data_IF_507775743444
#
_entry.id   IF_507775743444
#
_cell.length_a   1.000
_cell.length_b   1.000
_cell.length_c   1.000
_cell.angle_alpha   90.00
_cell.angle_beta   90.00
_cell.angle_gamma   90.00
#
_symmetry.space_group_name_H-M   'P 1'
#
loop_
_entity.id
_entity.type
_entity.pdbx_description
1 polymer ?
#
# COMPACT_ATOMS: atom_id res chain seq x y z
N UNK A 1 -12.51 -0.65 12.19
CA UNK A 1 -12.78 0.88 12.81
C UNK A 1 -13.12 1.46 11.96
N UNK A 2 -14.16 2.74 12.49
CA UNK A 2 -14.11 3.66 11.32
C UNK A 2 -12.87 4.91 11.34
N UNK A 3 -12.50 5.25 10.11
CA UNK A 3 -11.83 6.55 10.66
C UNK A 3 -12.23 6.93 11.66
N UNK A 4 -11.50 8.18 11.97
CA UNK A 4 -11.51 9.14 12.84
C UNK A 4 -12.50 10.57 12.40
N UNK A 5 -13.54 10.55 12.68
CA UNK A 5 -14.67 11.23 12.32
C UNK A 5 -14.08 12.61 11.53
N UNK A 6 -13.29 13.07 12.35
CA UNK A 6 -12.66 14.33 11.89
C UNK A 6 -11.81 14.24 10.30
N UNK A 7 -11.24 13.49 10.03
CA UNK A 7 -10.51 13.15 8.65
C UNK A 7 -10.86 12.79 7.81
N UNK A 8 -12.74 12.81 8.13
CA UNK A 8 -13.62 12.50 7.24
C UNK A 8 -13.98 13.66 6.79
N UNK A 9 -14.55 14.29 7.92
CA UNK A 9 -15.45 15.61 7.73
C UNK A 9 -14.61 16.38 7.10
N UNK A 10 -13.00 16.53 7.23
CA UNK A 10 -12.32 17.66 6.34
C UNK A 10 -11.27 16.99 5.54
N UNK A 11 -11.43 16.40 5.22
CA UNK A 11 -11.14 15.57 4.19
C UNK A 11 -10.29 16.58 3.12
N UNK A 12 -8.91 16.83 2.39
CA UNK A 12 -8.26 17.64 1.81
C UNK A 12 -8.98 17.04 -0.04
N UNK A 13 -8.62 18.17 -0.96
CA UNK A 13 -9.42 18.00 -2.00
C UNK A 13 -8.45 17.02 -2.72
N UNK A 14 -8.92 15.40 -3.48
CA UNK A 14 -8.67 14.49 -3.82
C UNK A 14 -8.56 13.21 -3.02
N UNK A 15 -8.64 13.92 -1.61
CA UNK A 15 -8.75 12.56 -1.11
C UNK A 15 -10.14 11.48 -1.48
N UNK A 16 -10.03 10.77 -1.66
CA UNK A 16 -11.03 9.47 -1.54
C UNK A 16 -11.47 8.49 -0.49
N UNK A 17 -10.60 8.25 -0.13
CA UNK A 17 -10.53 7.45 1.27
C UNK A 17 -10.05 7.85 2.38
N UNK A 18 -10.10 7.63 3.35
CA UNK A 18 -9.86 7.76 4.87
C UNK A 18 -9.73 6.00 5.40
N UNK A 19 -8.63 5.70 5.62
CA UNK A 19 -8.57 4.66 6.53
C UNK A 19 -7.94 4.84 7.97
N UNK A 20 -8.10 3.55 9.02
CA UNK A 20 -7.35 3.61 10.11
C UNK A 20 -6.10 3.70 10.06
N UNK A 21 -5.47 3.78 9.06
CA UNK A 21 -4.39 3.26 8.98
C UNK A 21 -3.50 4.16 7.67
N UNK A 22 -4.11 4.93 6.70
CA UNK A 22 -4.20 5.70 5.55
C UNK A 22 -5.13 6.61 4.98
N UNK A 23 -3.99 7.52 4.02
CA UNK A 23 -5.38 8.48 3.33
C UNK A 23 -4.76 7.58 1.52
N UNK A 24 -5.70 7.52 1.20
CA UNK A 24 -6.43 7.24 -0.25
C UNK A 24 -6.31 8.60 -1.18
N UNK A 25 -5.92 8.95 -2.00
CA UNK A 25 -6.24 9.43 -3.57
C UNK A 25 -6.19 9.20 -4.63
N UNK A 26 -7.32 9.95 -5.20
CA UNK A 26 -7.94 9.48 -6.83
C UNK A 26 -8.02 10.30 -7.20
N UNK A 27 -6.79 10.97 -8.16
CA UNK A 27 -6.94 11.79 -9.56
C UNK A 27 -6.51 10.88 -10.66
N UNK A 28 -6.67 11.81 -11.68
CA UNK A 28 -7.35 11.57 -13.00
C UNK A 28 -6.41 9.81 -13.03
N UNK A 29 -5.36 10.10 -13.48
CA UNK A 29 -4.14 8.88 -13.93
C UNK A 29 -3.01 8.75 -12.88
N UNK A 30 -3.53 9.08 -11.15
CA UNK A 30 -2.84 8.56 -10.21
C UNK A 30 -3.66 8.26 -8.45
N UNK A 31 -3.05 7.05 -8.46
CA UNK A 31 -3.77 6.17 -7.10
C UNK A 31 -2.86 6.52 -6.01
N UNK A 32 -2.95 6.87 -5.41
CA UNK A 32 -1.68 7.00 -4.42
C UNK A 32 -2.60 6.83 -2.74
N UNK A 33 -1.71 5.54 -2.46
CA UNK A 33 -2.17 5.26 -1.04
C UNK A 33 -0.92 6.05 0.38
N UNK A 34 -1.11 6.63 1.21
CA UNK A 34 -0.45 7.70 2.38
C UNK A 34 -0.19 7.47 3.65
N UNK A 35 0.65 6.40 4.49
CA UNK A 35 0.13 6.24 5.67
C UNK A 35 0.40 7.30 6.35
N UNK A 36 -0.84 7.29 7.75
CA UNK A 36 -1.19 8.33 8.38
C UNK A 36 -0.03 8.87 9.27
N UNK A 37 0.17 9.92 9.58
CA UNK A 37 1.38 11.17 10.16
C UNK A 37 0.70 10.87 11.85
N UNK A 38 1.77 10.88 12.59
CA UNK A 38 1.32 10.67 14.22
C UNK A 38 -0.06 11.44 14.63
N UNK A 39 0.29 12.65 14.39
CA UNK A 39 -0.74 13.47 14.15
C UNK A 39 -2.30 13.20 13.43
N UNK A 40 -2.56 12.50 12.94
CA UNK A 40 -3.42 12.34 12.47
C UNK A 40 -4.05 10.74 12.87
N UNK A 41 -2.82 9.59 13.63
CA UNK A 41 -3.98 8.07 14.56
C UNK A 41 -5.44 9.00 14.92
N UNK A 42 -6.03 7.99 15.19
CA UNK A 42 -7.30 8.24 16.15
C UNK A 42 -7.14 8.05 17.13
N UNK A 43 -7.23 8.87 17.86
CA UNK A 43 -7.80 8.86 19.60
C UNK A 43 -9.47 8.34 19.53
N UNK A 44 -9.24 7.65 20.57
CA UNK A 44 -10.61 7.15 21.28
C UNK A 44 -10.93 7.69 22.29
N UNK A 45 -12.75 7.64 22.46
CA UNK A 45 -12.97 8.61 23.64
C UNK A 45 -12.08 8.16 24.79
N UNK A 46 -11.12 7.33 25.28
CA UNK A 46 -10.77 6.89 26.81
C UNK A 46 -8.75 7.95 26.51
N UNK A 47 -8.95 8.50 25.15
CA UNK A 47 -7.26 8.65 25.27
C UNK A 47 -6.68 7.91 24.42
N UNK A 48 -7.55 6.76 23.84
CA UNK A 48 -5.97 5.47 23.68
C UNK A 48 -5.71 5.66 22.08
N UNK A 49 -4.81 6.08 21.83
CA UNK A 49 -4.37 6.25 20.25
C UNK A 49 -4.05 4.99 19.67
N UNK A 50 -5.26 4.51 18.33
CA UNK A 50 -4.30 3.59 17.40
C UNK A 50 -3.78 4.15 16.55
N UNK A 51 -2.72 3.08 16.75
CA UNK A 51 -1.30 3.11 16.02
C UNK A 51 -1.29 2.08 14.97
N UNK A 52 -0.92 2.68 13.43
CA UNK A 52 -0.66 2.27 11.94
C UNK A 52 0.13 0.82 12.31
N UNK A 53 0.04 -0.18 11.90
CA UNK A 53 0.96 -0.77 12.31
C UNK A 53 2.55 0.01 11.13
N UNK A 54 3.60 -0.42 11.99
CA UNK A 54 4.69 0.31 12.03
C UNK A 54 5.57 -0.35 10.97
N UNK A 55 4.73 -1.37 10.17
CA UNK A 55 5.45 -2.46 9.29
C UNK A 55 4.63 -2.58 7.52
N UNK A 56 3.94 -0.69 7.83
CA UNK A 56 3.25 -0.32 6.38
C UNK A 56 4.53 -0.03 4.96
N UNK A 57 5.24 1.05 5.77
CA UNK A 57 6.32 1.06 4.86
C UNK A 57 7.45 0.22 3.85
N UNK A 58 6.87 -0.98 4.75
CA UNK A 58 7.76 -2.64 4.09
C UNK A 58 6.57 -3.41 3.10
N UNK A 59 5.53 -3.00 3.53
CA UNK A 59 4.42 -3.48 2.47
C UNK A 59 4.13 -2.62 1.22
N UNK A 60 4.11 -1.39 1.44
CA UNK A 60 4.83 -0.63 0.12
C UNK A 60 5.84 -0.83 -0.63
N UNK A 61 6.97 -1.03 -0.11
CA UNK A 61 8.46 -1.58 -0.68
C UNK A 61 7.81 -2.73 -1.13
N UNK A 62 7.03 -3.73 -0.38
CA UNK A 62 6.84 -4.97 -0.97
C UNK A 62 6.32 -4.79 -2.48
N UNK A 63 4.59 -3.97 -2.21
CA UNK A 63 4.02 -3.79 -3.38
C UNK A 63 4.60 -3.41 -4.79
N UNK A 64 5.73 -2.39 -4.63
CA UNK A 64 6.43 -2.18 -5.65
C UNK A 64 7.60 -3.15 -5.86
N UNK A 65 8.51 -3.49 -4.89
CA UNK A 65 9.30 -4.28 -5.47
C UNK A 65 8.75 -5.27 -6.54
N UNK A 66 7.08 -6.19 -5.89
CA UNK A 66 6.94 -7.63 -6.59
C UNK A 66 6.39 -6.65 -7.94
N UNK A 67 5.61 -5.64 -8.32
CA UNK A 67 5.20 -5.27 -9.41
C UNK A 67 6.50 -5.09 -10.47
N UNK A 68 7.40 -4.40 -9.97
CA UNK A 68 8.79 -4.45 -10.85
C UNK A 68 9.35 -5.64 -11.06
N UNK A 69 9.55 -7.04 -10.55
CA UNK A 69 9.65 -7.99 -10.73
C UNK A 69 8.89 -8.63 -11.47
N UNK A 70 7.51 -8.82 -11.41
CA UNK A 70 6.55 -9.14 -12.49
C UNK A 70 6.57 -8.54 -13.85
N UNK A 71 6.77 -7.70 -13.58
CA UNK A 71 6.59 -6.61 -15.24
C UNK A 71 7.91 -7.12 -16.05
N UNK A 72 9.08 -7.70 -14.90
CA UNK A 72 10.26 -8.02 -16.06
C UNK A 72 10.04 -9.25 -16.35
N UNK A 73 9.28 -10.39 -15.94
CA UNK A 73 8.84 -11.39 -15.81
C UNK A 73 8.29 -12.67 -16.11
N UNK A 74 7.15 -11.60 -16.66
CA UNK A 74 5.41 -12.17 -16.74
C UNK A 74 5.02 -11.10 -17.50
N UNK A 75 3.88 -10.97 -18.17
CA UNK A 75 2.53 -10.92 -19.02
C UNK A 75 1.60 -10.65 -17.79
N UNK A 76 1.60 -10.91 -16.31
CA UNK A 76 0.51 -10.48 -15.58
C UNK A 76 0.31 -8.80 -15.75
N UNK A 77 -1.33 -8.49 -16.29
CA UNK A 77 -1.72 -7.63 -16.11
C UNK A 77 -0.88 -6.34 -14.36
N UNK A 78 -1.04 -5.08 -15.10
CA UNK A 78 -0.35 -4.28 -13.48
C UNK A 78 -0.73 -2.76 -14.06
N UNK A 79 -0.64 -1.70 -13.33
CA UNK A 79 -0.49 -0.95 -13.48
C UNK A 79 0.79 0.00 -13.90
N UNK A 80 0.91 0.80 -14.70
CA UNK A 80 1.63 1.06 -15.73
C UNK A 80 2.89 1.29 -14.78
N UNK A 81 3.16 2.07 -13.86
CA UNK A 81 4.07 2.19 -12.21
C UNK A 81 3.72 2.22 -11.41
N UNK A 82 4.52 2.50 -10.81
CA UNK A 82 4.58 1.95 -9.02
C UNK A 82 5.55 2.46 -8.72
N UNK A 83 5.45 3.32 -7.72
CA UNK A 83 6.26 4.26 -6.53
C UNK A 83 6.18 4.37 -5.25
N UNK A 84 7.28 4.55 -4.29
CA UNK A 84 7.15 4.37 -3.25
C UNK A 84 8.36 5.99 -2.71
N UNK A 85 7.48 6.48 -1.78
CA UNK A 85 8.72 7.88 -1.59
C UNK A 85 8.06 8.37 -0.25
N UNK A 86 9.14 8.55 0.92
CA UNK A 86 8.96 9.39 2.33
C UNK A 86 8.79 10.59 2.00
N UNK A 87 7.68 11.16 3.09
CA UNK A 87 7.41 12.13 3.21
C UNK A 87 7.54 13.02 4.56
N UNK A 88 7.77 14.04 5.29
CA UNK A 88 7.49 13.95 6.39
C UNK A 88 6.76 12.98 7.41
N UNK A 89 7.66 11.61 7.71
CA UNK A 89 6.49 11.06 8.78
C UNK A 89 5.59 10.18 7.91
N UNK A 90 5.21 9.93 6.63
CA UNK A 90 4.57 9.33 6.05
C UNK A 90 5.31 8.63 4.68
N UNK A 91 4.75 7.46 4.89
CA UNK A 91 5.13 6.77 3.48
C UNK A 91 3.95 6.95 2.01
N UNK A 92 4.63 6.64 0.76
CA UNK A 92 3.53 6.50 -0.03
C UNK A 92 3.61 5.90 -1.11
N UNK A 93 2.46 5.53 -1.61
CA UNK A 93 2.64 4.15 -2.89
C UNK A 93 2.10 4.80 -3.84
N UNK A 94 2.32 5.44 -4.83
CA UNK A 94 2.05 6.03 -5.85
C UNK A 94 2.30 5.08 -6.96
N UNK A 95 0.42 4.66 -7.53
CA UNK A 95 0.59 3.71 -9.03
C UNK A 95 -0.73 4.34 -9.62
N UNK A 96 -0.13 3.86 -11.32
CA UNK A 96 -1.53 4.52 -12.12
C UNK A 96 -2.91 4.00 -11.55
N UNK A 97 -4.13 5.15 -11.62
CA UNK A 97 -5.07 4.94 -11.50
C UNK A 97 -5.35 4.32 -13.06
N UNK A 98 -5.72 2.75 -12.83
CA UNK A 98 -6.11 1.78 -13.94
C UNK A 98 -7.71 2.85 -14.52
N UNK A 99 -7.82 3.39 -15.42
CA UNK A 99 -8.70 4.49 -15.27
C UNK A 99 -9.72 3.16 -16.68
N UNK A 100 -11.62 3.16 -16.45
CA UNK A 100 -12.17 2.66 -16.80
C UNK A 100 -12.49 0.93 -16.58
N UNK A 101 -11.56 0.37 -15.50
CA UNK A 101 -12.03 -0.76 -15.06
C UNK A 101 -12.98 -0.48 -13.78
N UNK A 102 -13.45 -1.78 -13.53
CA UNK A 102 -13.79 -1.84 -12.14
C UNK A 102 -13.35 -3.11 -11.33
N UNK A 103 -13.25 -3.18 -10.05
CA UNK A 103 -13.60 -4.00 -9.31
C UNK A 103 -14.33 -5.46 -9.81
N UNK A 104 -13.69 -6.50 -9.49
CA UNK A 104 -14.30 -7.36 -10.18
C UNK A 104 -15.41 -8.15 -8.91
N UNK A 105 -15.47 -7.66 -7.92
CA UNK A 105 -16.60 -7.78 -7.19
C UNK A 105 -17.79 -6.84 -7.32
N UNK A 106 -17.63 -5.82 -8.13
CA UNK A 106 -18.25 -5.34 -9.06
C UNK A 106 -19.27 -5.76 -9.97
N UNK A 107 -19.07 -7.09 -10.65
CA UNK A 107 -19.60 -7.93 -11.29
C UNK A 107 -20.49 -8.75 -10.96
N UNK A 108 -21.21 -9.21 -12.33
CA UNK A 108 -22.42 -10.32 -11.61
C UNK A 108 -21.78 -11.73 -11.52
N UNK A 109 -22.16 -12.21 -11.09
CA UNK A 109 -21.54 -13.48 -10.53
C UNK A 109 -21.63 -14.55 -11.68
N UNK A 110 -22.05 -14.26 -13.06
CA UNK A 110 -21.96 -15.01 -14.50
C UNK A 110 -20.30 -14.35 -14.90
N UNK A 111 -20.60 -13.21 -14.53
CA UNK A 111 -19.54 -12.69 -15.38
C UNK A 111 -17.66 -12.68 -14.72
N UNK A 112 -17.90 -12.83 -13.47
CA UNK A 112 -16.83 -12.67 -12.27
C UNK A 112 -16.41 -14.58 -13.02
N UNK A 113 -17.17 -15.54 -13.15
CA UNK A 113 -16.89 -17.23 -13.77
C UNK A 113 -15.82 -16.83 -14.65
N UNK A 114 -16.24 -15.70 -15.90
CA UNK A 114 -15.09 -15.40 -17.02
C UNK A 114 -13.91 -14.96 -16.67
N UNK A 115 -13.92 -14.32 -15.23
CA UNK A 115 -12.93 -13.52 -15.30
C UNK A 115 -11.93 -14.26 -14.73
N UNK A 116 -12.29 -15.31 -14.02
CA UNK A 116 -11.82 -16.08 -13.04
C UNK A 116 -11.07 -17.46 -14.13
N UNK A 117 -11.68 -17.36 -15.12
CA UNK A 117 -10.82 -18.53 -16.34
C UNK A 117 -9.20 -17.52 -16.51
N UNK A 118 -9.01 -16.52 -16.43
CA UNK A 118 -8.37 -15.53 -17.20
C UNK A 118 -7.46 -15.95 -16.05
N UNK A 119 -8.04 -15.00 -14.86
CA UNK A 119 -7.40 -15.15 -13.51
C UNK A 119 -6.47 -16.65 -13.23
N UNK A 120 -6.88 -17.48 -13.02
CA UNK A 120 -6.58 -19.10 -13.26
C UNK A 120 -4.95 -18.91 -13.88
N UNK A 121 -5.15 -18.53 -15.18
CA UNK A 121 -3.98 -18.62 -15.81
C UNK A 121 -2.88 -17.63 -15.26
N UNK A 122 -2.86 -16.38 -14.94
CA UNK A 122 -1.94 -15.82 -13.85
C UNK A 122 -1.37 -16.53 -13.07
N UNK A 123 -2.36 -17.08 -12.42
CA UNK A 123 -2.23 -17.86 -10.89
C UNK A 123 -0.99 -18.82 -11.40
N UNK A 124 -1.07 -19.72 -12.56
CA UNK A 124 -0.21 -20.70 -13.00
C UNK A 124 0.92 -19.88 -13.20
N UNK A 125 1.07 -18.96 -13.96
CA UNK A 125 2.23 -17.99 -14.24
C UNK A 125 2.93 -17.41 -12.78
N UNK A 126 1.93 -17.32 -11.62
CA UNK A 126 2.85 -17.28 -10.33
C UNK A 126 3.02 -18.23 -9.39
N UNK A 127 2.94 -19.50 -9.53
CA UNK A 127 3.35 -20.66 -9.27
C UNK A 127 4.32 -20.63 -10.90
N UNK A 128 4.82 -21.95 -11.60
CA UNK A 128 5.95 -21.34 -12.34
C UNK A 128 7.25 -20.41 -12.07
N UNK A 129 7.24 -19.30 -11.36
CA UNK A 129 8.45 -18.41 -10.76
C UNK A 129 8.41 -19.32 -9.36
N UNK A 130 9.74 -19.44 -9.25
CA UNK A 130 10.22 -20.50 -8.56
C UNK A 130 11.63 -19.80 -7.75
N UNK A 131 11.90 -19.57 -6.56
CA UNK A 131 12.92 -19.73 -5.43
C UNK A 131 13.51 -20.25 -4.74
N UNK A 132 14.55 -20.77 -4.23
CA UNK A 132 15.33 -21.55 -3.65
C UNK A 132 15.21 -20.82 -2.49
N UNK A 133 15.01 -19.63 -1.83
CA UNK A 133 14.93 -19.04 -0.86
C UNK A 133 13.62 -17.84 -0.78
N UNK A 134 12.68 -18.03 0.13
CA UNK A 134 11.39 -17.44 0.88
C UNK A 134 12.00 -15.62 0.43
N UNK A 135 10.92 -14.85 0.56
CA UNK A 135 11.44 -13.49 0.74
C UNK A 135 10.80 -12.52 -0.62
N UNK A 136 10.82 -11.30 -0.31
CA UNK A 136 10.61 -10.65 -1.96
C UNK A 136 11.74 -9.95 -2.62
N UNK A 137 11.65 -9.83 -3.93
CA UNK A 137 13.14 -9.77 -4.79
C UNK A 137 13.55 -8.60 -4.25
N UNK A 138 14.97 -8.34 -4.20
CA UNK A 138 15.22 -7.44 -3.93
C UNK A 138 14.65 -6.44 -2.41
N UNK A 139 14.53 -6.83 -1.65
CA UNK A 139 13.49 -6.57 -0.07
C UNK A 139 14.79 -7.03 1.08
N UNK A 140 15.09 -6.74 1.78
CA UNK A 140 15.54 -7.28 2.79
C UNK A 140 14.37 -8.04 3.83
N UNK A 141 13.44 -7.64 3.78
CA UNK A 141 12.00 -7.57 4.62
C UNK A 141 11.00 -8.35 4.01
N UNK A 142 10.33 -9.44 4.79
CA UNK A 142 9.06 -10.12 4.21
C UNK A 142 7.60 -9.46 5.08
N UNK A 143 6.63 -8.94 4.95
CA UNK A 143 5.27 -8.98 5.78
C UNK A 143 4.31 -10.31 5.66
N UNK A 144 4.08 -10.73 6.89
CA UNK A 144 3.00 -11.48 6.91
C UNK A 144 1.86 -11.03 6.12
N UNK A 145 0.79 -11.92 5.66
CA UNK A 145 -0.20 -11.18 5.22
C UNK A 145 -1.30 -10.86 6.01
N UNK A 146 -2.17 -10.09 6.36
CA UNK A 146 -3.34 -9.67 7.24
C UNK A 146 -4.15 -10.94 8.37
N UNK A 147 -4.37 -11.87 7.28
CA UNK A 147 -5.03 -13.31 8.25
C UNK A 147 -3.93 -13.95 9.30
N UNK A 148 -2.72 -13.79 8.83
CA UNK A 148 -1.55 -14.40 9.86
C UNK A 148 -0.46 -13.50 10.71
N UNK A 149 -0.67 -12.14 10.16
CA UNK A 149 -0.17 -10.83 11.25
C UNK A 149 -1.15 -9.85 11.12
N UNK A 150 -2.42 -9.96 12.77
CA UNK A 150 -2.71 -9.25 12.82
C UNK A 150 -2.88 -8.36 14.14
N UNK A 151 -3.62 -7.30 14.17
CA UNK A 151 -3.36 -6.59 15.62
C UNK A 151 -3.01 -6.93 16.66
N UNK A 152 -3.52 -8.41 16.94
CA UNK A 152 -3.45 -9.26 18.50
C UNK A 152 -2.02 -10.44 17.40
N UNK A 153 -1.21 -10.19 16.75
CA UNK A 153 -0.05 -11.18 16.81
C UNK A 153 0.84 -10.00 15.60
N UNK A 154 2.20 -9.83 16.00
CA UNK A 154 3.20 -9.32 15.30
C UNK A 154 2.85 -8.62 14.61
N UNK A 155 1.80 -7.21 15.01
CA UNK A 155 1.22 -6.25 14.24
C UNK A 155 2.29 -5.56 13.74
N UNK A 156 3.54 -4.98 14.64
CA UNK A 156 4.51 -3.79 13.68
C UNK A 156 5.26 -4.66 13.32
N UNK A 157 5.48 -5.84 12.73
CA UNK A 157 6.93 -6.59 12.43
C UNK A 157 7.15 -6.88 11.46
N UNK A 158 8.13 -6.80 10.93
CA UNK A 158 8.78 -7.39 9.51
C UNK A 158 9.60 -8.63 10.40
N UNK A 159 9.46 -9.82 8.77
CA UNK A 159 10.25 -10.80 9.14
C UNK A 159 11.48 -11.07 7.87
N UNK A 160 13.02 -11.44 8.65
CA UNK A 160 13.72 -11.43 8.17
C UNK A 160 14.20 -12.94 8.05
N UNK A 161 14.71 -13.71 6.88
CA UNK A 161 15.38 -15.07 7.05
C UNK A 161 16.18 -15.30 7.98
N UNK A 162 16.17 -16.23 8.85
CA UNK A 162 17.27 -16.79 9.68
C UNK A 162 18.35 -17.07 8.92
N UNK A 163 19.67 -17.11 9.41
CA UNK A 163 20.88 -17.37 8.73
C UNK A 163 20.94 -18.81 8.24
N UNK A 164 20.88 -19.31 7.41
CA UNK A 164 21.62 -20.71 7.15
C UNK A 164 20.01 -21.68 7.02
N UNK A 165 19.00 -21.13 7.04
CA UNK A 165 17.25 -21.53 7.37
C UNK A 165 17.04 -22.06 5.88
N UNK A 166 17.67 -22.00 4.85
CA UNK A 166 17.48 -21.99 3.43
C UNK A 166 18.87 -21.91 2.93
N UNK A 167 19.74 -23.75 3.20
CA UNK A 167 20.91 -23.47 2.81
C UNK A 167 20.41 -23.45 1.00
N UNK A 168 21.80 -22.93 0.50
CA UNK A 168 21.42 -23.40 -1.38
C UNK A 168 21.50 -24.53 -1.67
N UNK A 169 20.89 -24.75 -2.76
CA UNK A 169 20.73 -26.01 -3.41
C UNK A 169 21.67 -27.02 -3.55
N UNK A 170 21.80 -27.76 -3.22
CA UNK A 170 23.09 -29.32 -3.63
C UNK A 170 23.04 -29.13 -4.70
N UNK A 171 24.19 -28.54 -5.55
CA UNK A 171 24.52 -29.07 -7.33
C UNK A 171 24.25 -30.42 -6.99
N UNK A 172 23.25 -30.59 -8.13
CA UNK A 172 22.78 -32.08 -8.27
C UNK A 172 23.89 -32.96 -8.44
N UNK A 173 23.94 -34.25 -7.87
CA UNK A 173 25.26 -34.93 -8.37
C UNK A 173 24.97 -35.76 -9.90
N UNK A 174 23.91 -35.52 -10.37
CA UNK A 174 23.79 -35.91 -12.26
C UNK A 174 23.76 -35.21 -13.12
N UNK A 175 23.81 -34.02 -12.73
CA UNK A 175 24.23 -32.90 -14.37
C UNK A 175 22.86 -32.32 -14.30
N UNK A 176 21.51 -33.00 -14.16
CA UNK A 176 20.15 -32.73 -14.47
C UNK A 176 20.21 -31.09 -13.67
N UNK A 177 19.84 -30.11 -14.46
CA UNK A 177 19.20 -28.94 -13.90
C UNK A 177 17.85 -28.56 -13.55
N UNK A 178 17.44 -29.37 -12.11
CA UNK A 178 16.31 -30.36 -11.76
C UNK A 178 15.70 -28.65 -11.28
N UNK A 179 14.84 -28.50 -12.13
CA UNK A 179 13.90 -27.59 -11.89
C UNK A 179 13.25 -27.86 -10.44
N UNK A 180 12.42 -26.93 -9.44
CA UNK A 180 12.68 -25.25 -9.61
C UNK A 180 12.63 -25.18 -7.80
N UNK A 181 13.20 -24.23 -7.59
CA UNK A 181 13.04 -24.13 -6.00
C UNK A 181 11.58 -24.03 -5.46
N UNK A 182 11.72 -24.22 -3.76
CA UNK A 182 10.53 -24.71 -3.13
C UNK A 182 9.49 -23.71 -3.07
N UNK A 183 10.15 -22.75 -3.23
CA UNK A 183 9.27 -21.23 -3.21
C UNK A 183 8.34 -20.77 -4.16
N UNK A 184 7.17 -20.07 -4.09
CA UNK A 184 6.67 -19.88 -5.54
C UNK A 184 6.09 -18.69 -5.15
N UNK A 185 5.79 -17.46 -6.39
CA UNK A 185 5.24 -16.30 -6.06
C UNK A 185 3.94 -16.47 -5.73
N UNK A 186 3.52 -16.02 -4.45
CA UNK A 186 2.05 -16.22 -3.83
C UNK A 186 1.83 -14.35 -4.17
N UNK A 187 0.84 -14.06 -3.74
CA UNK A 187 0.10 -12.58 -3.59
C UNK A 187 -0.81 -12.80 -2.29
N UNK A 188 -0.92 -13.77 -1.58
CA UNK A 188 -1.35 -13.79 -0.19
C UNK A 188 -2.85 -12.61 0.10
N UNK A 189 -3.35 -12.07 -0.60
CA UNK A 189 -4.29 -11.19 -0.46
C UNK A 189 -4.96 -11.34 -1.86
N UNK A 190 -5.20 -12.39 -2.90
CA UNK A 190 -5.71 -12.23 -4.31
C UNK A 190 -7.31 -12.46 -4.29
N UNK A 191 -7.92 -11.55 -3.37
CA UNK A 191 -9.74 -11.25 -3.51
C UNK A 191 -9.92 -10.37 -4.90
N UNK A 192 -11.08 -10.54 -4.81
CA UNK A 192 -12.04 -10.22 -5.81
C UNK A 192 -11.90 -8.64 -6.24
N UNK A 193 -11.66 -7.79 -4.93
CA UNK A 193 -11.37 -6.27 -4.92
C UNK A 193 -10.26 -5.84 -5.62
N UNK A 194 -9.15 -6.86 -5.81
CA UNK A 194 -8.23 -6.64 -6.03
C UNK A 194 -7.69 -6.93 -7.46
N UNK A 195 -8.60 -7.17 -8.40
CA UNK A 195 -8.74 -7.95 -9.66
C UNK A 195 -9.46 -6.96 -10.75
N UNK A 196 -8.63 -5.60 -10.71
CA UNK A 196 -9.13 -4.78 -11.97
C UNK A 196 -9.65 -5.22 -13.24
N UNK A 197 -11.12 -5.41 -13.77
CA UNK A 197 -11.71 -5.44 -15.06
C UNK A 197 -12.24 -4.46 -15.30
N UNK A 198 -11.92 -4.45 -17.23
CA UNK A 198 -12.55 -3.83 -17.66
C UNK A 198 -14.41 -4.53 -17.93
N UNK A 199 -15.66 -3.59 -17.35
CA UNK A 199 -16.23 -4.44 -17.61
C UNK A 199 -17.21 -5.14 -18.46
N UNK A 200 -16.73 -3.98 -20.11
CA UNK A 200 -17.75 -4.47 -21.24
C UNK A 200 -16.76 -5.31 -22.07
N UNK A 201 -15.59 -6.14 -21.43
CA UNK A 201 -14.71 -7.12 -22.31
C UNK A 201 -14.52 -8.20 -21.22
N UNK A 202 -14.48 -8.06 -20.16
CA UNK A 202 -14.25 -9.03 -18.82
C UNK A 202 -12.74 -9.45 -18.97
N UNK A 203 -12.23 -8.54 -19.52
CA UNK A 203 -10.81 -8.69 -19.32
C UNK A 203 -10.01 -8.09 -18.11
N UNK A 204 -8.93 -8.53 -17.51
CA UNK A 204 -8.62 -8.43 -16.36
C UNK A 204 -7.50 -6.79 -16.73
N UNK A 205 -7.63 -5.92 -16.23
CA UNK A 205 -6.88 -4.39 -16.88
C UNK A 205 -5.36 -4.81 -15.92
N UNK A 206 -5.40 -4.77 -14.42
CA UNK A 206 -4.59 -5.27 -13.44
C UNK A 206 -5.30 -6.00 -12.72
N UNK A 207 -3.92 -6.47 -11.84
CA UNK A 207 -3.92 -7.15 -10.81
C UNK A 207 -3.32 -5.99 -9.45
N UNK A 208 -3.89 -6.16 -8.09
CA UNK A 208 -3.45 -4.83 -7.64
C UNK A 208 -3.19 -5.45 -6.00
N UNK A 209 -2.35 -4.27 -5.18
CA UNK A 209 -2.16 -4.19 -3.48
C UNK A 209 -1.67 -6.07 -3.45
N UNK A 210 -0.70 -5.52 -4.05
CA UNK A 210 0.60 -6.85 -3.66
C UNK A 210 1.52 -6.65 -2.47
N UNK A 211 1.05 -5.92 -1.64
CA UNK A 211 1.91 -5.54 -0.57
C UNK A 211 2.19 -6.86 0.63
N UNK A 212 1.44 -8.12 0.06
CA UNK A 212 2.04 -9.36 0.73
C UNK A 212 2.76 -10.51 0.39
N UNK A 213 2.90 -10.27 -0.91
CA UNK A 213 3.64 -10.84 -2.18
C UNK A 213 4.61 -11.42 -1.55
N UNK A 214 5.23 -11.85 -2.36
CA UNK A 214 6.64 -12.38 -1.89
C UNK A 214 6.67 -14.12 -2.91
N UNK A 215 8.00 -14.82 -2.62
CA UNK A 215 8.39 -16.28 -2.26
C UNK A 215 8.16 -16.91 -1.40
N UNK A 216 6.50 -17.57 -0.91
CA UNK A 216 6.79 -18.18 -0.38
C UNK A 216 6.21 -20.10 -0.76
N UNK A 217 5.99 -20.61 0.65
CA UNK A 217 5.22 -22.19 0.17
C UNK A 217 4.41 -22.03 -0.87
N UNK A 218 4.17 -23.24 -1.72
CA UNK A 218 3.09 -23.03 -2.17
C UNK A 218 1.85 -23.31 -1.47
N UNK A 219 1.46 -23.60 -0.60
CA UNK A 219 0.23 -23.77 0.65
C UNK A 219 0.13 -22.35 0.74
N UNK A 220 0.53 -21.24 1.09
CA UNK A 220 0.33 -20.40 1.31
C UNK A 220 -0.48 -19.05 0.52
N UNK A 221 -0.92 -19.41 -0.66
CA UNK A 221 -1.41 -19.09 -1.85
C UNK A 221 -2.67 -19.79 -1.69
N UNK A 222 -3.84 -19.08 -1.43
CA UNK A 222 -5.52 -19.45 -1.42
C UNK A 222 -5.85 -18.66 -2.36
N UNK A 223 -7.03 -19.59 -3.04
CA UNK A 223 -7.67 -18.73 -3.83
C UNK A 223 -9.01 -17.92 -3.67
N UNK A 224 -8.59 -16.72 -2.98
CA UNK A 224 -9.33 -15.72 -2.30
C UNK A 224 -10.18 -15.63 -3.15
N UNK A 225 -10.29 -15.09 -4.54
CA UNK A 225 -11.47 -14.80 -5.57
C UNK A 225 -12.22 -15.74 -5.95
N UNK A 226 -11.98 -17.15 -5.34
CA UNK A 226 -13.50 -17.64 -5.51
C UNK A 226 -14.87 -17.39 -4.80
N UNK A 227 -14.66 -16.61 -3.79
CA UNK A 227 -15.66 -15.81 -3.23
C UNK A 227 -15.62 -14.58 -2.94
N UNK A 228 -16.86 -13.95 -2.25
CA UNK A 228 -16.83 -12.76 -2.01
C UNK A 228 -15.97 -12.34 -0.37
N UNK A 229 -15.67 -11.32 -0.35
CA UNK A 229 -15.00 -10.77 0.85
C UNK A 229 -13.75 -11.15 0.48
N UNK A 230 -13.15 -10.52 2.21
CA UNK A 230 -11.07 -10.73 2.40
C UNK A 230 -10.49 -11.83 2.37
N UNK A 231 -9.53 -11.65 2.65
CA UNK A 231 -8.79 -12.85 2.51
C UNK A 231 -8.27 -13.69 3.52
N UNK A 232 -9.08 -14.14 4.37
CA UNK A 232 -9.08 -14.95 5.56
C UNK A 232 -10.38 -16.00 5.58
N UNK A 233 -10.06 -16.98 6.55
CA UNK A 233 -11.20 -18.16 6.19
C UNK A 233 -12.12 -17.24 6.82
N UNK A 234 -13.65 -18.16 6.59
CA UNK A 234 -14.71 -18.02 6.78
C UNK A 234 -15.30 -19.04 7.45
N UNK A 235 -16.25 -19.10 8.13
CA UNK A 235 -16.71 -20.13 8.99
C UNK A 235 -17.03 -21.26 7.50
N UNK A 236 -16.54 -22.35 8.50
CA UNK A 236 -16.52 -23.83 7.75
C UNK A 236 -15.29 -24.17 6.95
N UNK A 237 -14.58 -22.98 6.31
CA UNK A 237 -13.28 -23.36 5.89
C UNK A 237 -12.51 -23.28 6.76
N UNK A 238 -11.13 -24.33 6.16
CA UNK A 238 -9.83 -24.58 6.82
C UNK A 238 -9.13 -22.94 7.09
N UNK A 239 -8.55 -22.88 8.31
CA UNK A 239 -8.39 -21.80 8.83
C UNK A 239 -6.52 -22.39 8.82
N UNK A 240 -5.78 -21.48 8.06
CA UNK A 240 -4.43 -22.13 7.99
C UNK A 240 -3.61 -21.14 8.75
N UNK A 241 -4.16 -20.44 9.91
CA UNK A 241 -3.21 -18.93 10.34
C UNK A 241 -2.22 -19.74 11.12
N UNK A 242 -2.40 -20.89 12.15
CA UNK A 242 -1.61 -21.04 12.73
C UNK A 242 -0.42 -21.93 12.52
N UNK A 243 -0.37 -22.96 11.23
CA UNK A 243 0.07 -23.40 10.30
C UNK A 243 1.14 -22.70 9.73
N UNK A 244 0.86 -21.51 9.34
CA UNK A 244 1.30 -20.34 8.71
C UNK A 244 2.49 -19.36 9.97
N UNK A 245 1.92 -19.59 11.21
CA UNK A 245 2.65 -18.62 12.23
C UNK A 245 3.74 -19.84 12.38
N UNK A 246 3.78 -20.99 12.59
CA UNK A 246 4.36 -22.19 13.00
C UNK A 246 5.44 -21.93 12.00
N UNK A 247 5.47 -22.18 10.60
CA UNK A 247 6.38 -21.98 9.66
C UNK A 247 7.18 -20.68 9.73
N UNK A 248 6.23 -19.35 9.69
CA UNK A 248 7.15 -18.27 9.95
C UNK A 248 8.19 -17.95 11.20
N UNK A 249 7.95 -18.16 12.31
CA UNK A 249 8.77 -18.29 13.61
C UNK A 249 9.90 -19.27 13.60
N UNK A 250 9.51 -20.19 12.16
CA UNK A 250 10.84 -21.59 12.37
C UNK A 250 11.73 -20.56 11.72
N UNK A 251 11.15 -20.38 10.91
CA UNK A 251 12.49 -20.20 9.88
C UNK A 251 12.65 -18.55 9.55
N UNK A 252 12.06 -17.61 10.15
CA UNK A 252 12.25 -16.18 10.15
C UNK A 252 12.55 -15.68 11.48
N UNK A 253 13.22 -14.39 11.39
CA UNK A 253 13.44 -13.85 12.96
C UNK A 253 12.40 -12.84 12.89
N UNK A 254 11.33 -12.35 13.56
CA UNK A 254 10.67 -10.90 14.05
C UNK A 254 11.53 -10.14 14.47
N UNK A 255 11.37 -9.22 13.25
CA UNK A 255 12.16 -7.41 13.29
C UNK A 255 10.76 -6.28 13.89
N UNK A 256 10.71 -6.33 14.87
CA UNK A 256 9.84 -5.32 15.05
C UNK A 256 10.12 -3.72 14.54
N UNK A 257 9.57 -3.24 13.98
CA UNK A 257 9.61 -2.00 13.53
C UNK A 257 9.56 -0.50 13.98
N UNK A 258 9.99 0.35 13.95
CA UNK A 258 9.22 1.59 14.57
C UNK A 258 8.92 2.46 13.71
N UNK A 259 8.09 3.46 13.84
CA UNK A 259 7.22 4.16 12.80
C UNK A 259 7.82 5.33 12.42
N UNK A 260 7.64 5.86 11.02
CA UNK A 260 8.72 7.18 10.67
C UNK A 260 8.64 8.01 11.04
N UNK A 261 10.24 8.91 11.63
CA UNK A 261 10.27 10.24 11.98
C UNK A 261 9.84 10.95 11.07
N UNK A 262 9.40 11.85 11.64
CA UNK A 262 9.22 13.43 11.22
C UNK A 262 9.93 14.08 10.49
N UNK A 263 10.26 14.55 9.49
CA UNK A 263 11.40 15.74 9.21
C UNK A 263 11.98 16.04 10.31
N UNK A 264 11.36 17.06 11.31
CA UNK A 264 11.96 17.95 12.60
C UNK A 264 12.83 16.58 13.47
N UNK A 265 12.09 15.46 13.62
CA UNK A 265 12.91 14.31 14.57
C UNK A 265 14.01 13.91 13.64
N UNK A 266 14.00 13.71 12.23
CA UNK A 266 15.34 13.42 11.67
C UNK A 266 16.26 14.21 11.84
N UNK A 267 15.87 15.70 11.79
CA UNK A 267 16.69 16.70 11.96
C UNK A 267 16.94 16.63 13.50
N UNK A 268 16.66 16.65 14.08
CA UNK A 268 17.09 16.84 16.10
C UNK A 268 17.93 15.56 15.93
N UNK A 269 17.55 14.12 15.33
CA UNK A 269 18.89 13.36 15.21
C UNK A 269 20.06 13.52 14.24
N UNK A 270 20.35 14.49 13.64
CA UNK A 270 21.74 15.02 12.98
C UNK A 270 22.56 15.45 13.70
N UNK A 271 24.33 14.67 13.92
CA UNK A 271 24.72 15.96 14.96
C UNK A 271 25.03 17.25 14.48
N UNK A 272 25.49 18.17 15.41
CA UNK A 272 25.36 19.48 15.20
C UNK A 272 26.44 19.51 13.93
N UNK A 273 25.45 20.26 13.28
CA UNK A 273 26.73 21.04 11.97
C UNK A 273 27.70 22.18 12.74
N UNK A 274 29.11 21.30 12.42
CA UNK A 274 30.07 22.45 12.92
C UNK A 274 30.36 23.33 11.88
N UNK A 275 29.35 24.64 11.87
CA UNK A 275 29.49 25.50 10.45
C UNK A 275 30.96 25.88 10.65
N UNK A 276 31.70 25.93 9.55
CA UNK A 276 33.20 26.62 9.23
C UNK A 276 32.93 28.07 10.40
N UNK A 277 33.65 28.69 11.34
CA UNK A 277 33.58 29.53 12.02
C UNK A 277 33.92 30.52 10.87
N UNK A 278 33.14 31.38 10.85
CA UNK A 278 33.15 33.03 10.17
C UNK A 278 34.22 33.41 10.22
N UNK A 279 35.46 33.25 9.44
CA UNK A 279 36.97 33.95 9.90
C UNK A 279 36.70 35.69 9.66
N UNK A 280 37.47 36.41 10.96
CA UNK A 280 37.27 37.68 10.93
C UNK A 280 37.10 38.11 9.83
N UNK A 281 35.66 39.04 9.21
CA UNK A 281 35.89 39.67 8.26
C UNK A 281 36.72 40.62 8.27
N UNK A 282 37.52 40.87 6.82
CA UNK A 282 38.44 41.73 6.33
C UNK A 282 37.59 42.88 6.57
N UNK A 283 37.68 43.65 6.92
CA UNK A 283 37.05 45.57 6.91
C UNK A 283 38.19 46.17 5.47
N UNK A 284 37.33 45.85 4.39
CA UNK A 284 37.71 46.64 3.53
C UNK A 284 36.17 47.04 3.03
N UNK A 285 36.03 48.87 3.43
CA UNK A 285 34.96 49.72 3.59
C UNK A 285 34.72 49.35 1.99
N UNK A 286 33.36 49.69 1.61
CA UNK A 286 33.03 50.71 0.52
C UNK A 286 31.63 51.55 0.69
N UNK A 287 31.49 52.47 -0.07
CA UNK A 287 30.83 53.54 0.50
C UNK A 287 29.60 53.27 0.70
N UNK A 288 28.68 53.86 1.37
CA UNK A 288 27.11 54.01 1.14
C UNK A 288 27.20 55.09 -0.02
N UNK A 289 26.60 54.93 -1.19
CA UNK A 289 25.91 56.04 -2.14
C UNK A 289 24.14 55.50 -2.09
N UNK A 290 23.39 56.97 -1.87
CA UNK A 290 21.96 56.90 -1.77
C UNK A 290 21.56 57.32 -3.43
N UNK A 291 21.21 56.59 -3.40
CA UNK A 291 20.24 56.10 -5.30
C UNK A 291 19.08 56.64 -4.85
N UNK A 292 18.41 58.20 -5.13
CA UNK A 292 16.83 57.87 -5.39
C UNK A 292 16.35 57.62 -7.36
N UNK A 293 15.49 56.78 -7.56
CA UNK A 293 14.56 56.51 -8.27
C UNK A 293 13.35 56.26 -7.60
N UNK A 294 12.05 57.48 -7.93
CA UNK A 294 11.55 58.23 -9.04
C UNK A 294 10.13 56.97 -9.47
N UNK A 295 9.30 56.58 -8.81
CA UNK A 295 7.63 57.01 -9.47
C UNK A 295 7.56 57.23 -11.12
N UNK A 296 6.89 56.05 -11.86
CA UNK A 296 6.04 57.03 -12.92
C UNK A 296 5.43 55.17 -13.53
N UNK A 297 4.05 55.29 -13.87
CA UNK A 297 3.41 54.62 -14.63
C UNK A 297 2.05 54.00 -14.11
N UNK A 298 1.62 55.08 -13.95
CA UNK A 298 -0.24 54.75 -13.96
C UNK A 298 -1.09 54.53 -15.41
N UNK A 299 -1.39 53.49 -15.63
CA UNK A 299 -2.17 52.97 -16.64
C UNK A 299 -3.26 52.05 -16.19
N UNK A 300 -4.24 52.54 -16.59
CA UNK A 300 -6.23 52.11 -16.33
C UNK A 300 -6.44 51.01 -17.22
N UNK A 301 -6.91 49.91 -16.54
CA UNK A 301 -7.94 48.86 -17.37
C UNK A 301 -9.26 48.74 -16.60
N UNK A 302 -10.25 50.08 -16.92
CA UNK A 302 -12.04 49.30 -17.06
C UNK A 302 -11.93 48.67 -17.75
N UNK A 303 -12.72 47.26 -17.36
CA UNK A 303 -13.31 46.69 -18.42
C UNK A 303 -13.96 45.28 -17.92
N UNK A 304 -15.26 45.20 -16.98
CA UNK A 304 -16.35 44.24 -16.80
C UNK A 304 -16.78 44.21 -18.06
N UNK A 305 -17.30 42.92 -18.09
CA UNK A 305 -18.64 42.40 -18.70
C UNK A 305 -18.37 40.47 -19.04
N UNK A 306 -19.29 40.57 -18.09
CA UNK A 306 -20.22 39.17 -18.64
C UNK A 306 -19.44 37.41 -19.28
N UNK A 307 -19.90 36.25 -18.74
CA UNK A 307 -20.99 35.76 -18.85
C UNK A 307 -21.48 34.90 -17.96
N UNK A 308 -22.34 34.44 -17.52
CA UNK A 308 -23.45 33.49 -16.81
C UNK A 308 -22.91 31.64 -17.10
N UNK A 309 -22.99 31.06 -16.35
CA UNK A 309 -24.23 30.22 -15.37
C UNK A 309 -24.35 28.69 -16.96
N UNK A 310 -23.74 27.70 -16.17
CA UNK A 310 -24.84 26.56 -15.93
C UNK A 310 -24.58 25.44 -15.24
N UNK A 311 -25.48 25.73 -13.74
CA UNK A 311 -25.41 24.17 -12.79
C UNK A 311 -27.13 23.90 -13.65
N UNK A 312 -26.86 22.44 -13.46
CA UNK A 312 -27.60 21.55 -13.21
C UNK A 312 -27.64 20.28 -13.49
N UNK A 313 -27.59 19.01 -12.97
CA UNK A 313 -28.80 18.00 -13.34
C UNK A 313 -27.86 16.42 -12.45
N UNK A 314 -28.31 15.83 -11.95
CA UNK A 314 -28.56 14.43 -11.10
C UNK A 314 -27.19 13.77 -10.90
N UNK A 315 -27.40 12.81 -9.78
CA UNK A 315 -28.05 12.17 -9.03
C UNK A 315 -27.07 11.55 -7.50
N UNK A 316 -27.60 11.33 -6.43
CA UNK A 316 -27.19 10.73 -5.67
C UNK A 316 -27.34 9.48 -5.47
N UNK A 317 -26.54 8.23 -5.27
CA UNK A 317 -26.58 7.06 -5.34
C UNK A 317 -25.82 6.67 -3.62
N UNK A 318 -26.70 6.84 -3.03
CA UNK A 318 -26.71 5.99 -1.21
C UNK A 318 -25.95 4.79 -1.50
N UNK A 319 -24.86 4.54 -0.47
CA UNK A 319 -24.81 2.76 -0.22
C UNK A 319 -24.36 2.91 1.20
N UNK A 320 -25.49 1.93 1.73
CA UNK A 320 -25.74 1.46 2.71
C UNK A 320 -24.01 1.23 3.71
N UNK A 321 -24.97 1.40 4.81
CA UNK A 321 -23.96 1.53 6.15
C UNK A 321 -24.29 0.21 7.40
N UNK A 322 -24.13 -1.27 6.96
CA UNK A 322 -24.46 -2.19 8.09
C UNK A 322 -23.48 -2.05 9.49
N UNK A 323 -24.09 -1.52 10.69
CA UNK A 323 -23.78 -1.55 11.62
C UNK A 323 -24.23 -2.66 12.51
N UNK A 324 -23.53 -3.70 13.12
CA UNK A 324 -24.05 -4.61 13.97
C UNK A 324 -24.22 -4.21 15.42
N UNK A 325 -25.53 -3.82 15.61
CA UNK A 325 -26.35 -3.73 16.89
C UNK A 325 -26.94 -4.81 17.61
N UNK A 326 -26.08 -4.96 18.46
CA UNK A 326 -26.84 -6.56 19.63
C UNK A 326 -27.40 -6.13 20.63
N UNK A 327 -28.64 -6.76 20.30
CA UNK A 327 -29.44 -6.65 21.40
C UNK A 327 -30.18 -8.05 22.12
N UNK A 328 -29.61 -7.73 23.23
CA UNK A 328 -29.66 -8.35 24.57
C UNK A 328 -31.30 -8.05 24.74
N UNK A 329 -32.86 -9.31 25.08
CA UNK A 329 -33.61 -8.90 25.47
C UNK A 329 -33.61 -10.87 25.86
N UNK A 330 -33.75 -10.35 27.50
CA UNK A 330 -34.11 -12.30 28.05
C UNK A 330 -35.47 -11.97 28.16
N UNK A 331 -36.15 -13.28 28.45
CA UNK A 331 -37.75 -13.26 29.02
C UNK A 331 -37.50 -14.74 29.23
N UNK A 332 -37.18 -15.51 30.71
CA UNK A 332 -38.05 -15.83 31.73
C UNK A 332 -37.31 -16.16 32.69
#
# INVERSE_FOLDING_TARGET
MAPPLFLHEYKEPGVWAVHADRKIYHLPNLFVKRTLRRHEWIELEDGLIVQPTAAMPQRYKTDAAIQRYLREHTNIPLPSFVETFEDDGAMYLAMEFVSGAVPMDELFEAERKVVEKELRVHMETLKSLRSDTPGVPGEEFLVGPVRVCGYRWHYHTCWRPRPGAFPAPKSGEDGKEGGGGQFVLCHNDLAQQNVLVDPKTLKIKAIIDWEFAGFWPPWFERPWFERYGGSYAMEGEEDDTERCREWLLANFEPVEQEHMLTLQEKIDTYPPVKLPKSGPASADGEKEEEGKEKEEGKEKAEGEADVEEATKGVAAVNIAEEGASATVNGQK
#
